data_IF_181296232652
#
_entry.id   IF_181296232652
#
_cell.length_a   1.000
_cell.length_b   1.000
_cell.length_c   1.000
_cell.angle_alpha   90.00
_cell.angle_beta   90.00
_cell.angle_gamma   90.00
#
_symmetry.space_group_name_H-M   'P 1'
#
loop_
_entity.id
_entity.type
_entity.pdbx_description
1 polymer ?
#
# COMPACT_ATOMS: atom_id res chain seq x y z
N UNK A 1 -9.36 62.96 2.36
CA UNK A 1 -10.17 61.97 1.44
C UNK A 1 -9.80 60.45 2.34
N UNK A 2 -10.61 59.24 2.50
CA UNK A 2 -9.72 57.79 3.32
C UNK A 2 -9.52 56.97 1.67
N UNK A 3 -8.65 56.01 1.80
CA UNK A 3 -7.97 55.05 0.99
C UNK A 3 -9.16 54.03 1.52
N UNK A 4 -9.60 53.12 0.47
CA UNK A 4 -10.86 51.98 0.73
C UNK A 4 -9.95 51.25 1.35
N UNK A 5 -9.79 50.29 2.76
CA UNK A 5 -9.20 48.83 2.67
C UNK A 5 -10.19 47.84 2.03
N UNK A 6 -9.79 47.40 0.49
CA UNK A 6 -9.69 45.85 0.48
C UNK A 6 -9.51 44.81 0.83
N UNK A 7 -10.21 44.41 1.63
CA UNK A 7 -10.06 42.88 2.53
C UNK A 7 -10.07 41.80 1.56
N UNK A 8 -9.28 40.98 0.92
CA UNK A 8 -9.49 39.90 0.77
C UNK A 8 -9.10 39.25 1.28
N UNK A 9 -10.44 38.38 1.32
CA UNK A 9 -10.41 37.04 2.09
C UNK A 9 -10.01 35.69 1.13
N UNK A 10 -9.29 35.27 1.07
CA UNK A 10 -8.97 33.94 -0.26
C UNK A 10 -9.79 32.84 1.13
N UNK A 11 -10.74 32.20 0.12
CA UNK A 11 -11.51 31.08 0.36
C UNK A 11 -10.26 30.12 0.24
N UNK A 12 -9.93 29.42 1.29
CA UNK A 12 -8.52 28.18 0.54
C UNK A 12 -9.78 27.10 0.32
N UNK A 13 -9.61 26.64 -0.60
CA UNK A 13 -10.15 25.41 -1.61
C UNK A 13 -9.16 23.76 -0.92
N UNK A 14 -10.57 23.87 -0.18
CA UNK A 14 -9.63 22.38 0.50
C UNK A 14 -10.31 21.36 -0.43
N UNK A 15 -9.07 21.06 -1.72
CA UNK A 15 -9.20 19.61 -2.35
C UNK A 15 -8.49 18.90 -1.45
N UNK A 16 -9.70 17.80 -1.16
CA UNK A 16 -9.62 16.49 -0.84
C UNK A 16 -9.80 15.51 -1.89
N UNK A 17 -8.02 15.09 -1.93
CA UNK A 17 -7.43 14.05 -2.74
C UNK A 17 -8.74 13.05 -3.51
N UNK A 18 -8.88 12.77 -5.27
CA UNK A 18 -9.88 11.71 -5.40
C UNK A 18 -9.08 10.89 -5.70
N UNK A 19 -9.71 9.44 -4.72
CA UNK A 19 -9.24 8.02 -4.59
C UNK A 19 -9.43 7.51 -5.94
N UNK A 20 -8.85 7.39 -6.77
CA UNK A 20 -9.15 6.27 -7.76
C UNK A 20 -8.76 4.77 -7.86
N UNK A 21 -9.53 3.89 -7.58
CA UNK A 21 -9.09 2.68 -7.95
C UNK A 21 -7.99 1.98 -8.46
N UNK A 22 -7.14 1.57 -8.52
CA UNK A 22 -5.90 1.19 -9.17
C UNK A 22 -5.77 -0.62 -9.48
N UNK A 23 -5.18 -0.69 -10.76
CA UNK A 23 -4.82 -1.82 -11.21
C UNK A 23 -3.31 -1.80 -11.10
N UNK A 24 -1.86 -2.51 -10.24
CA UNK A 24 -1.16 -3.52 -10.38
C UNK A 24 -0.76 -4.55 -11.03
N UNK A 25 -0.29 -4.35 -11.84
CA UNK A 25 0.51 -5.14 -13.15
C UNK A 25 1.66 -5.76 -12.84
N UNK A 26 1.47 -7.23 -12.48
CA UNK A 26 2.59 -7.53 -12.22
C UNK A 26 3.40 -8.52 -13.11
N UNK A 27 4.23 -8.69 -13.29
CA UNK A 27 5.16 -10.21 -14.18
C UNK A 27 5.98 -10.66 -13.41
N UNK A 28 5.88 -12.26 -13.37
CA UNK A 28 6.94 -13.00 -13.00
C UNK A 28 7.04 -14.13 -13.94
N UNK A 29 8.24 -14.84 -13.89
CA UNK A 29 8.52 -16.06 -14.38
C UNK A 29 7.57 -16.38 -16.21
N UNK A 30 7.18 -14.89 -17.16
CA UNK A 30 6.65 -15.24 -18.04
C UNK A 30 5.02 -15.01 -17.84
N UNK A 31 4.69 -14.94 -16.46
CA UNK A 31 3.30 -14.64 -15.79
C UNK A 31 2.80 -13.50 -15.93
N UNK A 32 1.83 -12.96 -16.51
CA UNK A 32 1.44 -11.48 -16.26
C UNK A 32 0.29 -11.63 -14.97
N UNK A 33 0.17 -10.97 -13.92
CA UNK A 33 -0.68 -11.20 -13.23
C UNK A 33 -1.52 -9.06 -13.33
N UNK A 34 -2.95 -9.32 -13.07
CA UNK A 34 -3.16 -8.28 -12.52
C UNK A 34 -4.08 -7.52 -11.48
N UNK A 35 -3.56 -7.09 -10.27
CA UNK A 35 -4.41 -6.91 -8.78
C UNK A 35 -5.30 -5.65 -8.82
N UNK A 36 -6.41 -5.33 -8.36
CA UNK A 36 -7.18 -4.59 -7.69
C UNK A 36 -6.97 -4.16 -6.92
N UNK A 37 -6.20 -2.80 -6.37
CA UNK A 37 -6.12 -1.89 -5.13
C UNK A 37 -7.04 -0.54 -4.77
N UNK A 38 -7.71 -0.68 -3.63
CA UNK A 38 -8.25 0.91 -3.84
C UNK A 38 -6.75 1.98 -4.07
N UNK A 39 -5.74 1.86 -3.47
CA UNK A 39 -4.54 2.82 -3.69
C UNK A 39 -3.03 2.18 -3.67
N UNK A 40 -2.13 3.03 -4.24
CA UNK A 40 -1.14 3.05 -3.50
C UNK A 40 -0.22 4.26 -3.37
N UNK A 41 0.43 3.56 -2.26
CA UNK A 41 1.03 5.35 -1.22
C UNK A 41 2.48 5.69 -2.53
N UNK A 42 3.12 4.25 -2.80
CA UNK A 42 4.58 5.19 -2.80
C UNK A 42 5.72 3.66 -2.75
N UNK A 43 6.99 3.98 -3.65
CA UNK A 43 8.00 3.16 -3.38
C UNK A 43 9.15 3.65 -2.19
N UNK A 44 8.70 2.60 -0.86
CA UNK A 44 9.56 3.03 0.02
C UNK A 44 10.92 1.71 0.30
N UNK A 45 12.30 2.29 0.76
CA UNK A 45 12.91 1.56 0.88
C UNK A 45 13.06 0.68 2.24
N UNK A 46 13.31 -0.38 2.17
CA UNK A 46 13.33 -0.80 4.02
C UNK A 46 14.36 -1.93 3.78
N UNK A 47 14.69 -1.33 4.55
CA UNK A 47 16.44 -2.10 4.98
C UNK A 47 16.20 -3.77 5.94
N UNK A 48 16.06 -4.97 6.07
CA UNK A 48 15.99 -6.12 6.07
C UNK A 48 16.08 -5.79 7.65
N UNK A 49 16.74 -5.17 8.32
CA UNK A 49 16.80 -5.23 10.11
C UNK A 49 15.40 -4.38 10.66
N UNK A 50 14.35 -3.86 9.69
CA UNK A 50 13.15 -3.06 9.79
C UNK A 50 11.89 -4.21 9.59
N UNK A 51 12.43 -5.13 9.19
CA UNK A 51 11.14 -6.47 8.74
C UNK A 51 11.13 -7.44 10.26
N UNK A 52 9.55 -6.75 10.77
CA UNK A 52 9.77 -7.36 12.25
C UNK A 52 9.25 -8.70 11.94
N UNK A 53 9.64 -9.92 12.91
CA UNK A 53 8.46 -10.90 13.33
C UNK A 53 6.99 -10.85 12.80
N UNK A 54 6.26 -11.71 12.04
CA UNK A 54 4.68 -11.44 12.37
C UNK A 54 4.44 -12.01 13.41
N UNK A 55 3.14 -11.11 13.78
CA UNK A 55 2.64 -11.19 15.13
C UNK A 55 1.82 -12.65 15.15
N UNK A 56 2.25 -13.20 16.53
CA UNK A 56 1.53 -14.52 16.99
C UNK A 56 -0.13 -14.84 16.75
N UNK A 57 -0.74 -13.55 16.66
CA UNK A 57 -2.16 -13.51 16.32
C UNK A 57 -2.37 -13.63 14.90
N UNK A 58 -1.58 -13.42 14.04
CA UNK A 58 -1.78 -13.20 12.45
C UNK A 58 -0.51 -14.75 11.70
N UNK A 59 0.04 -15.24 12.73
CA UNK A 59 0.92 -16.30 12.67
C UNK A 59 -0.08 -17.89 12.57
N UNK A 60 -1.23 -17.45 13.12
CA UNK A 60 -1.99 -18.58 13.57
C UNK A 60 -2.99 -18.74 12.48
N UNK A 61 -3.27 -18.10 11.20
CA UNK A 61 -3.59 -18.40 10.09
C UNK A 61 -2.82 -18.95 9.09
N UNK A 62 -3.44 -20.36 8.65
CA UNK A 62 -3.00 -21.01 7.69
C UNK A 62 -1.93 -20.84 6.31
N UNK A 63 -3.26 -19.52 6.03
CA UNK A 63 -2.61 -18.87 4.66
C UNK A 63 -2.09 -17.77 4.84
N UNK A 64 -1.62 -17.48 5.47
CA UNK A 64 -0.66 -16.25 5.88
C UNK A 64 0.34 -16.19 5.10
N UNK A 65 -0.23 -15.22 3.44
CA UNK A 65 0.86 -14.56 2.36
C UNK A 65 1.91 -13.80 3.35
N UNK A 66 2.33 -13.77 4.27
CA UNK A 66 2.70 -12.13 5.18
C UNK A 66 3.92 -12.72 5.59
N UNK A 67 5.41 -12.47 4.79
CA UNK A 67 6.59 -12.53 5.39
C UNK A 67 7.18 -11.81 6.48
N UNK A 68 6.43 -10.94 6.75
CA UNK A 68 7.25 -10.20 8.11
C UNK A 68 6.06 -9.01 7.84
N UNK A 69 6.30 -7.82 9.05
CA UNK A 69 5.64 -6.77 9.58
C UNK A 69 6.60 -5.81 9.08
N UNK A 70 6.47 -4.93 8.91
CA UNK A 70 7.11 -3.50 8.67
C UNK A 70 6.26 -1.68 9.52
N UNK A 71 6.94 -1.38 10.68
CA UNK A 71 6.54 -0.29 10.93
C UNK A 71 6.92 0.75 10.31
N UNK A 72 5.79 1.30 9.60
CA UNK A 72 6.58 2.19 8.49
C UNK A 72 5.10 3.18 8.82
N UNK A 73 6.08 4.44 9.48
CA UNK A 73 4.90 6.13 9.89
C UNK A 73 4.12 5.59 11.01
N UNK A 74 4.39 4.54 11.92
CA UNK A 74 3.73 4.29 12.75
C UNK A 74 2.58 3.18 12.36
N UNK A 75 2.32 3.13 11.60
CA UNK A 75 1.33 2.14 10.90
C UNK A 75 1.91 0.30 10.82
N UNK A 76 1.93 -0.70 10.93
CA UNK A 76 2.01 -1.66 11.08
C UNK A 76 1.51 -1.92 9.23
N UNK A 77 2.56 -2.41 8.09
CA UNK A 77 2.58 -3.08 6.91
C UNK A 77 2.86 -4.32 6.68
N UNK A 78 2.09 -5.01 6.06
CA UNK A 78 2.05 -6.82 6.08
C UNK A 78 3.10 -6.78 4.84
N UNK A 79 4.30 -6.99 4.87
CA UNK A 79 5.54 -7.58 3.92
C UNK A 79 4.86 -9.01 3.42
N UNK A 80 4.62 -8.78 2.20
CA UNK A 80 3.84 -10.14 1.84
C UNK A 80 5.26 -11.00 0.92
N UNK A 81 4.74 -12.39 1.63
CA UNK A 81 5.64 -13.82 0.90
C UNK A 81 5.35 -13.79 -0.74
N UNK A 82 5.90 -13.09 -1.72
CA UNK A 82 6.09 -13.08 -2.93
C UNK A 82 5.89 -14.86 -3.47
N UNK A 83 6.78 -15.59 -3.14
CA UNK A 83 7.09 -16.68 -3.60
C UNK A 83 5.60 -17.64 -3.35
N UNK A 84 5.36 -17.83 -2.05
CA UNK A 84 4.42 -18.17 -1.52
C UNK A 84 2.71 -18.17 -2.39
N UNK A 85 2.80 -16.52 -2.22
CA UNK A 85 1.59 -16.07 -3.18
C UNK A 85 1.78 -16.29 -4.86
N UNK A 86 3.05 -16.09 -5.45
CA UNK A 86 2.85 -16.82 -6.71
C UNK A 86 2.45 -18.27 -7.31
N UNK A 87 3.27 -18.93 -6.30
CA UNK A 87 3.00 -20.11 -6.50
C UNK A 87 1.39 -20.53 -5.97
N UNK A 88 0.97 -20.44 -4.80
CA UNK A 88 -0.65 -20.46 -4.85
C UNK A 88 -1.51 -20.21 -5.88
N UNK A 89 -1.36 -18.91 -6.38
CA UNK A 89 -2.00 -18.52 -7.31
C UNK A 89 -2.02 -19.20 -8.66
N UNK A 90 -0.64 -19.41 -9.15
CA UNK A 90 -0.30 -20.24 -9.95
C UNK A 90 -1.24 -21.96 -9.85
N UNK A 91 -1.24 -22.43 -8.96
CA UNK A 91 -2.15 -23.46 -8.78
C UNK A 91 -3.60 -23.25 -8.95
N UNK A 92 -3.73 -22.02 -8.57
CA UNK A 92 -5.50 -21.70 -8.03
C UNK A 92 -6.13 -21.71 -9.40
N UNK A 93 -5.22 -21.29 -10.52
CA UNK A 93 -6.24 -20.61 -11.22
C UNK A 93 -5.25 -21.75 -12.86
N UNK A 94 -4.66 -22.84 -12.87
CA UNK A 94 -4.50 -24.17 -13.78
C UNK A 94 -4.94 -25.06 -12.74
#
# INVERSE_FOLDING_TARGET
MPERSFKSASKVINISPVVYERMVVVEREGSRWVFGVDEIYGIHRILPEQIGNVPATISKVAETYTKGIINWQGQSVCYLDDDLLFYTLAKKVL
#
